data_IF_117869734602
#
_entry.id   IF_117869734602
#
_cell.length_a   1.000
_cell.length_b   1.000
_cell.length_c   1.000
_cell.angle_alpha   90.00
_cell.angle_beta   90.00
_cell.angle_gamma   90.00
#
_symmetry.space_group_name_H-M   'P 1'
#
loop_
_entity.id
_entity.type
_entity.pdbx_description
1 polymer ?
#
# COMPACT_ATOMS: atom_id res chain seq x y z
N UNK A 1 5.32 -10.12 -29.07
CA UNK A 1 5.48 -10.77 -27.78
C UNK A 1 5.59 -9.89 -26.99
N UNK A 2 4.47 -9.04 -26.15
CA UNK A 2 4.58 -7.64 -25.53
C UNK A 2 3.70 -8.21 -23.83
N UNK A 3 3.93 -8.82 -23.44
CA UNK A 3 3.44 -9.30 -22.23
C UNK A 3 4.84 -9.13 -20.77
N UNK A 4 3.91 -8.48 -19.70
CA UNK A 4 4.88 -8.23 -18.84
C UNK A 4 4.37 -7.85 -17.18
N UNK A 5 5.16 -8.17 -16.11
CA UNK A 5 4.80 -8.29 -15.05
C UNK A 5 5.63 -6.76 -14.32
N UNK A 6 4.83 -6.18 -14.03
CA UNK A 6 5.37 -4.78 -13.55
C UNK A 6 5.17 -4.51 -11.86
N UNK A 7 5.77 -4.49 -10.37
CA UNK A 7 5.51 -3.79 -9.65
C UNK A 7 5.59 -2.40 -9.81
N UNK A 8 4.42 -1.49 -9.53
CA UNK A 8 4.16 -0.76 -9.64
C UNK A 8 3.73 0.31 -8.46
N UNK A 9 3.55 2.22 -8.01
CA UNK A 9 2.88 2.49 -6.85
C UNK A 9 2.24 3.32 -7.67
N UNK A 10 0.53 3.33 -6.72
CA UNK A 10 -0.14 4.09 -7.46
C UNK A 10 0.37 5.71 -7.11
N UNK A 11 0.58 6.48 -8.03
CA UNK A 11 0.16 7.92 -8.18
C UNK A 11 -1.01 8.64 -7.88
N UNK A 12 -2.04 8.25 -9.22
CA UNK A 12 -3.18 9.21 -9.00
C UNK A 12 -4.22 7.70 -8.85
N UNK A 13 -5.31 8.05 -7.91
CA UNK A 13 -6.64 7.31 -7.63
C UNK A 13 -7.10 6.89 -9.11
N UNK A 14 -7.47 5.57 -9.13
CA UNK A 14 -8.52 5.50 -10.41
C UNK A 14 -9.59 6.21 -11.25
N UNK A 15 -9.59 6.66 -11.95
CA UNK A 15 -10.56 6.81 -12.30
C UNK A 15 -11.69 6.11 -13.56
N UNK A 16 -12.98 5.96 -12.85
CA UNK A 16 -14.25 4.86 -13.45
C UNK A 16 -14.80 5.64 -14.47
N UNK A 17 -14.86 5.53 -16.16
CA UNK A 17 -15.60 5.93 -16.82
C UNK A 17 -16.59 5.20 -17.47
N UNK A 18 -17.25 5.21 -18.55
CA UNK A 18 -18.03 4.33 -19.46
C UNK A 18 -18.13 4.98 -20.56
N UNK A 19 -18.23 3.83 -21.66
CA UNK A 19 -18.10 4.58 -23.02
C UNK A 19 -19.17 4.84 -23.62
N UNK A 20 -19.84 5.25 -24.76
CA UNK A 20 -20.84 5.25 -25.28
C UNK A 20 -21.61 3.93 -25.39
N UNK A 21 -21.00 3.00 -25.79
CA UNK A 21 -21.24 1.69 -25.46
C UNK A 21 -21.72 1.07 -24.16
N UNK A 22 -21.66 2.09 -22.94
CA UNK A 22 -21.62 1.52 -21.37
C UNK A 22 -20.65 0.52 -21.13
N UNK A 23 -19.32 0.41 -21.84
CA UNK A 23 -18.28 -0.47 -21.02
C UNK A 23 -17.26 0.38 -20.54
N UNK A 24 -17.11 -0.03 -19.04
CA UNK A 24 -16.53 0.36 -17.97
C UNK A 24 -14.95 0.77 -18.24
N UNK A 25 -14.80 1.84 -17.95
CA UNK A 25 -13.28 1.71 -18.41
C UNK A 25 -12.45 2.56 -17.25
N UNK A 26 -11.42 2.34 -16.29
CA UNK A 26 -10.62 2.82 -15.49
C UNK A 26 -9.21 2.95 -15.89
N UNK A 27 -8.96 4.23 -15.65
CA UNK A 27 -7.64 4.41 -15.92
C UNK A 27 -7.00 4.02 -14.32
N UNK A 28 -5.96 4.53 -14.54
CA UNK A 28 -4.66 4.63 -13.14
C UNK A 28 -3.13 5.11 -14.05
N UNK A 29 -2.79 6.30 -12.74
CA UNK A 29 -1.40 6.70 -12.79
C UNK A 29 -0.73 6.13 -11.85
N UNK A 30 0.09 5.32 -12.17
CA UNK A 30 1.62 4.38 -11.69
C UNK A 30 2.57 4.57 -11.92
N UNK A 31 3.57 4.48 -11.06
CA UNK A 31 4.98 4.81 -11.05
C UNK A 31 5.42 3.37 -11.04
N UNK A 32 6.98 2.83 -11.55
CA UNK A 32 8.03 2.04 -11.06
C UNK A 32 8.96 2.26 -11.33
N UNK A 33 9.87 1.70 -10.57
CA UNK A 33 11.58 2.20 -10.09
C UNK A 33 12.02 1.02 -11.35
N UNK A 34 13.01 1.97 -12.30
CA UNK A 34 13.51 2.03 -13.49
C UNK A 34 14.63 0.75 -12.48
N UNK A 35 15.00 0.01 -13.39
CA UNK A 35 16.20 -1.03 -12.64
C UNK A 35 17.85 -0.52 -13.03
N UNK A 36 17.98 1.24 -13.20
CA UNK A 36 18.79 1.82 -13.24
C UNK A 36 18.66 2.72 -11.64
N UNK A 37 19.44 2.21 -10.78
CA UNK A 37 19.01 3.21 -9.43
C UNK A 37 19.46 4.85 -9.95
N UNK A 38 19.98 4.97 -10.49
CA UNK A 38 20.12 6.94 -11.19
C UNK A 38 19.32 7.14 -11.67
N UNK A 39 18.26 6.59 -12.19
CA UNK A 39 17.27 6.91 -13.18
C UNK A 39 15.85 7.49 -12.74
N UNK A 40 15.29 8.28 -12.36
CA UNK A 40 14.23 8.88 -11.63
C UNK A 40 12.88 7.58 -12.79
N UNK A 41 12.12 7.48 -11.25
CA UNK A 41 10.72 6.57 -11.17
C UNK A 41 10.03 7.18 -12.37
N UNK A 42 9.44 5.78 -13.40
CA UNK A 42 9.08 6.08 -14.58
C UNK A 42 7.47 5.65 -14.57
N UNK A 43 7.01 6.11 -14.86
CA UNK A 43 5.42 6.85 -15.17
C UNK A 43 4.25 6.24 -16.39
N UNK A 44 3.30 5.52 -16.36
CA UNK A 44 2.65 4.95 -16.72
C UNK A 44 1.09 4.68 -16.63
N UNK A 45 0.22 5.14 -17.72
CA UNK A 45 -1.13 5.31 -17.91
C UNK A 45 -1.49 3.60 -17.85
N UNK A 46 -1.69 3.02 -16.68
CA UNK A 46 -2.71 1.97 -16.56
C UNK A 46 -4.07 2.09 -17.36
N UNK A 47 -4.61 0.96 -18.16
CA UNK A 47 -6.09 1.32 -18.38
C UNK A 47 -6.58 -0.36 -18.54
N UNK A 48 -7.50 -0.24 -17.72
CA UNK A 48 -8.75 -1.49 -17.33
C UNK A 48 -9.67 -1.47 -17.75
N UNK A 49 -10.08 -2.74 -18.63
CA UNK A 49 -11.35 -2.66 -19.20
C UNK A 49 -12.37 -3.44 -18.73
N UNK A 50 -13.75 -3.64 -19.07
CA UNK A 50 -15.37 -4.10 -18.93
C UNK A 50 -15.03 -4.57 -17.44
N UNK A 51 -14.64 -6.14 -17.19
CA UNK A 51 -14.81 -6.70 -15.45
C UNK A 51 -13.19 -6.41 -14.75
N UNK A 52 -12.31 -5.96 -15.54
CA UNK A 52 -11.36 -5.52 -13.97
C UNK A 52 -11.38 -4.20 -14.36
N UNK A 53 -12.24 -3.39 -15.04
CA UNK A 53 -12.54 -1.58 -14.36
C UNK A 53 -13.01 -1.50 -12.82
N UNK A 54 -14.11 -2.65 -13.19
CA UNK A 54 -15.17 -2.41 -11.98
C UNK A 54 -14.79 -3.23 -10.96
N UNK A 55 -13.79 -4.07 -11.26
CA UNK A 55 -13.28 -5.12 -10.34
C UNK A 55 -11.85 -3.69 -9.37
N UNK A 56 -11.10 -2.55 -10.54
CA UNK A 56 -10.62 -1.82 -9.49
C UNK A 56 -11.36 -0.46 -8.80
N UNK A 57 -12.08 -0.42 -9.29
CA UNK A 57 -13.24 0.20 -8.68
C UNK A 57 -14.16 -0.25 -7.40
N UNK A 58 -14.53 -1.62 -7.28
CA UNK A 58 -14.64 -2.30 -6.05
C UNK A 58 -13.36 -2.21 -5.16
N UNK A 59 -12.47 -2.32 -5.36
CA UNK A 59 -11.20 -2.27 -4.53
C UNK A 59 -10.69 -1.44 -3.85
N UNK A 60 -11.35 0.34 -4.65
CA UNK A 60 -10.90 1.24 -4.15
C UNK A 60 -9.34 2.04 -3.83
N UNK A 61 -8.55 1.73 -4.83
CA UNK A 61 -6.78 2.36 -4.65
C UNK A 61 -7.10 3.30 -4.31
N UNK A 62 -5.64 3.67 -3.57
CA UNK A 62 -5.64 4.86 -3.16
C UNK A 62 -4.18 5.41 -3.14
N UNK A 63 -3.38 6.46 -3.76
CA UNK A 63 -2.35 6.66 -3.79
C UNK A 63 -1.42 6.67 -2.85
N UNK A 64 -0.02 5.79 -3.55
CA UNK A 64 0.50 5.08 -2.50
C UNK A 64 0.76 3.45 -2.52
N UNK A 65 -0.51 2.71 -3.00
CA UNK A 65 -0.78 1.52 -2.61
C UNK A 65 0.34 0.78 -4.26
N UNK A 66 0.68 -0.08 -3.60
CA UNK A 66 1.82 -0.78 -4.52
C UNK A 66 0.85 -2.18 -5.11
N UNK A 67 0.63 -2.31 -6.29
CA UNK A 67 0.26 -2.88 -7.31
C UNK A 67 1.40 -4.10 -7.99
N UNK A 68 0.83 -5.43 -8.48
CA UNK A 68 1.42 -5.96 -9.09
C UNK A 68 0.47 -6.33 -10.11
N UNK A 69 1.13 -5.86 -11.58
CA UNK A 69 0.23 -5.69 -12.94
C UNK A 69 1.01 -6.55 -13.79
N UNK A 70 0.18 -7.43 -14.36
CA UNK A 70 0.11 -7.93 -15.33
C UNK A 70 -0.49 -7.68 -16.76
N UNK A 71 0.01 -7.38 -17.82
CA UNK A 71 -0.48 -7.22 -18.65
C UNK A 71 0.34 -7.06 -20.57
N UNK A 72 -0.38 -6.60 -21.32
CA UNK A 72 0.46 -6.00 -22.68
C UNK A 72 0.81 -4.28 -22.52
N UNK A 73 2.02 -4.08 -22.55
CA UNK A 73 2.69 -2.86 -22.74
C UNK A 73 2.61 -2.38 -24.56
N UNK A 74 1.77 -1.53 -24.76
CA UNK A 74 1.67 -0.71 -26.06
C UNK A 74 2.26 0.70 -26.00
N UNK A 75 3.39 1.05 -26.74
CA UNK A 75 3.99 2.37 -26.47
C UNK A 75 3.54 3.14 -27.44
N UNK A 76 3.10 4.09 -26.97
CA UNK A 76 1.71 5.50 -27.76
C UNK A 76 2.98 6.76 -27.56
N UNK A 77 3.15 7.19 -28.62
CA UNK A 77 3.81 8.51 -28.69
C UNK A 77 3.20 9.11 -28.86
N UNK A 78 2.84 10.19 -27.97
CA UNK A 78 1.88 11.24 -28.39
C UNK A 78 2.39 12.31 -28.32
N UNK A 79 2.65 12.83 -29.61
CA UNK A 79 2.76 14.05 -30.04
C UNK A 79 2.08 15.65 -29.28
N UNK A 80 2.36 16.03 -28.63
CA UNK A 80 1.01 17.12 -28.02
C UNK A 80 1.39 18.26 -29.13
N UNK A 81 0.09 18.58 -30.14
CA UNK A 81 0.19 19.64 -30.71
C UNK A 81 -0.57 20.62 -29.72
N UNK A 82 -0.18 21.13 -28.74
CA UNK A 82 -0.27 22.63 -27.83
C UNK A 82 0.60 23.34 -27.64
N UNK A 83 1.15 24.42 -28.62
CA UNK A 83 2.13 25.23 -29.11
C UNK A 83 2.45 25.87 -27.39
N UNK A 84 3.51 24.96 -27.10
CA UNK A 84 4.17 25.86 -26.44
C UNK A 84 5.48 25.66 -26.18
N UNK A 85 6.07 27.00 -27.31
CA UNK A 85 7.65 27.63 -27.43
C UNK A 85 7.89 28.28 -26.03
N UNK A 86 8.97 27.12 -25.42
CA UNK A 86 10.00 27.85 -24.98
C UNK A 86 10.79 26.81 -24.47
N UNK A 87 11.99 27.04 -24.90
CA UNK A 87 13.74 26.34 -25.03
C UNK A 87 13.58 25.04 -23.74
N UNK A 88 13.42 24.19 -24.45
CA UNK A 88 13.63 22.69 -23.38
C UNK A 88 14.07 21.81 -24.64
N UNK A 89 15.24 20.91 -24.24
CA UNK A 89 15.09 19.57 -25.10
C UNK A 89 13.86 18.80 -25.35
N UNK A 90 13.08 18.91 -26.28
CA UNK A 90 11.87 18.03 -26.35
C UNK A 90 11.94 16.56 -26.88
N UNK A 91 11.96 16.06 -25.86
CA UNK A 91 12.01 14.43 -25.91
C UNK A 91 10.66 14.65 -25.83
N UNK A 92 9.21 14.00 -26.90
CA UNK A 92 8.19 13.57 -26.71
C UNK A 92 8.52 12.33 -25.60
N UNK A 93 7.57 12.83 -24.72
CA UNK A 93 7.19 11.95 -23.79
C UNK A 93 6.09 10.81 -24.43
N UNK A 94 7.60 9.57 -24.15
CA UNK A 94 6.46 8.25 -24.77
C UNK A 94 5.95 8.12 -23.64
N UNK A 95 4.39 7.55 -23.78
CA UNK A 95 3.36 7.19 -23.11
C UNK A 95 2.84 5.62 -23.36
N UNK A 96 3.90 5.02 -22.07
CA UNK A 96 3.10 3.46 -22.35
C UNK A 96 1.23 3.37 -21.92
N UNK A 97 1.12 2.74 -22.15
CA UNK A 97 -0.16 2.43 -22.36
C UNK A 97 -0.41 0.75 -22.10
N UNK A 98 -0.46 0.39 -21.15
CA UNK A 98 -0.66 -1.14 -20.90
C UNK A 98 -2.13 -1.49 -20.90
N UNK A 99 -1.97 -2.15 -21.66
CA UNK A 99 -3.49 -2.84 -21.58
C UNK A 99 -3.49 -4.20 -20.53
N UNK A 100 -4.33 -3.49 -19.28
CA UNK A 100 -4.49 -4.79 -18.48
C UNK A 100 -5.34 -5.90 -18.34
N UNK A 101 -4.60 -7.40 -18.10
CA UNK A 101 -5.59 -8.25 -18.43
C UNK A 101 -5.49 -9.15 -17.16
N UNK A 102 -4.94 -8.71 -15.89
CA UNK A 102 -4.78 -8.72 -14.85
C UNK A 102 -4.20 -8.24 -13.61
N UNK A 103 -4.61 -7.90 -12.55
CA UNK A 103 -4.03 -6.64 -11.52
C UNK A 103 -4.57 -7.84 -10.73
N UNK A 104 -2.45 -8.02 -9.99
CA UNK A 104 -2.73 -8.78 -8.65
C UNK A 104 -2.58 -7.77 -7.64
N UNK A 105 -3.04 -7.37 -6.73
CA UNK A 105 -3.19 -6.56 -5.42
C UNK A 105 -2.23 -7.35 -4.29
N UNK A 106 -1.00 -6.50 -4.05
CA UNK A 106 -0.16 -6.78 -3.01
C UNK A 106 -0.85 -5.78 -2.33
N UNK A 107 -1.93 -5.94 -1.62
CA UNK A 107 -1.74 -4.73 -0.54
C UNK A 107 -1.22 -5.56 0.74
N UNK A 108 0.27 -4.68 0.94
CA UNK A 108 0.99 -4.72 1.88
C UNK A 108 0.41 -3.62 2.73
N UNK A 109 -0.54 -3.28 3.28
CA UNK A 109 -0.95 -2.61 4.28
C UNK A 109 0.07 -2.85 5.02
N UNK A 110 0.73 -1.59 5.48
CA UNK A 110 1.81 -1.32 6.38
C UNK A 110 0.25 -1.78 7.85
N UNK A 111 0.45 -2.98 8.33
CA UNK A 111 -0.10 -3.24 9.40
C UNK A 111 -0.53 -1.87 10.11
N UNK A 112 -0.94 -1.19 9.91
CA UNK A 112 -1.21 0.08 10.80
C UNK A 112 -1.69 -0.50 12.67
N UNK A 113 -0.45 -0.09 13.44
CA UNK A 113 -0.17 0.00 15.15
C UNK A 113 -2.24 0.27 14.99
N UNK A 114 -3.25 0.08 14.78
CA UNK A 114 -4.62 0.60 15.20
C UNK A 114 -4.98 -0.16 16.03
N UNK A 115 -4.37 0.51 17.30
CA UNK A 115 -4.94 0.36 18.64
C UNK A 115 -5.20 -0.67 19.27
N UNK A 116 -4.49 -1.02 19.75
CA UNK A 116 -5.23 -2.24 21.49
C UNK A 116 -5.62 -1.34 22.46
N UNK A 117 -7.00 -0.78 22.49
CA UNK A 117 -7.80 -0.71 23.42
C UNK A 117 -7.53 -1.07 24.71
N UNK A 118 -7.43 -2.15 24.60
CA UNK A 118 -7.84 -3.12 26.22
C UNK A 118 -6.29 -3.74 26.46
N UNK A 119 -5.47 -3.11 26.69
CA UNK A 119 -3.97 -3.56 27.49
C UNK A 119 -4.26 -2.75 28.74
N UNK A 120 -5.46 -1.99 29.05
CA UNK A 120 -5.71 -1.20 30.75
C UNK A 120 -5.83 -2.97 31.25
N UNK A 121 -4.98 -3.47 31.61
CA UNK A 121 -5.09 -4.22 33.29
C UNK A 121 -5.77 -3.35 34.16
N UNK A 122 -6.84 -3.46 34.85
CA UNK A 122 -7.16 -2.97 35.73
C UNK A 122 -6.00 -3.38 37.27
N UNK A 123 -5.10 -2.67 37.45
CA UNK A 123 -4.39 -2.45 38.74
C UNK A 123 -5.41 -2.36 40.07
N UNK A 124 -5.98 -3.60 39.84
CA UNK A 124 -7.01 -4.18 41.24
C UNK A 124 -5.89 -4.43 42.62
N UNK A 125 -5.62 -2.83 43.08
CA UNK A 125 -5.19 -2.97 44.27
C UNK A 125 -6.11 -3.75 45.22
N UNK A 126 -5.46 -5.48 44.85
CA UNK A 126 -6.10 -6.02 46.55
C UNK A 126 -4.71 -6.01 47.21
N UNK A 127 -5.36 -5.11 48.27
CA UNK A 127 -4.85 -5.28 49.66
C UNK A 127 -4.45 -6.74 50.04
N UNK A 128 -3.39 -7.39 49.40
CA UNK A 128 -3.07 -8.81 50.01
C UNK A 128 -3.42 -8.64 52.07
N UNK A 129 -3.67 -8.76 52.17
CA UNK A 129 -4.17 -8.73 54.49
C UNK A 129 -2.65 -9.11 54.82
N UNK A 130 -2.18 -8.25 55.55
CA UNK A 130 -0.62 -8.93 55.82
C UNK A 130 -0.56 -10.51 57.09
N UNK A 131 0.33 -10.93 56.66
CA UNK A 131 0.55 -12.27 57.32
C UNK A 131 0.82 -11.62 58.75
N UNK A 132 0.23 -12.26 60.02
CA UNK A 132 -0.06 -12.11 61.38
C UNK A 132 1.32 -12.02 62.01
N UNK A 133 1.68 -11.72 62.79
CA UNK A 133 3.65 -11.82 63.50
C UNK A 133 3.14 -13.42 63.97
N UNK A 134 4.17 -13.97 64.26
CA UNK A 134 4.39 -15.11 64.62
C UNK A 134 4.72 -14.29 66.19
N UNK A 135 3.64 -15.21 67.09
CA UNK A 135 3.91 -14.96 68.89
C UNK A 135 4.99 -15.56 69.29
N UNK A 136 6.21 -14.90 69.78
CA UNK A 136 6.97 -15.51 69.83
C UNK A 136 7.01 -15.47 71.61
N UNK A 137 6.85 -17.14 72.05
CA UNK A 137 6.61 -17.54 72.91
C UNK A 137 7.23 -18.80 73.35
N UNK A 138 8.54 -18.60 74.64
CA UNK A 138 9.25 -19.27 75.49
C UNK A 138 9.66 -20.09 74.77
N UNK A 139 10.83 -20.02 75.05
CA UNK A 139 11.94 -21.48 74.95
C UNK A 139 12.99 -20.73 75.99
N UNK A 140 13.04 -21.58 77.00
CA UNK A 140 13.81 -21.45 78.49
C UNK A 140 15.70 -21.39 78.12
N UNK A 141 16.27 -20.55 78.41
CA UNK A 141 17.71 -20.82 78.10
C UNK A 141 18.30 -21.98 79.04
N UNK A 142 19.29 -23.26 78.28
CA UNK A 142 20.34 -23.87 79.19
C UNK A 142 21.43 -23.55 78.41
N UNK A 143 22.11 -23.01 78.77
CA UNK A 143 23.69 -22.60 78.97
C UNK A 143 24.21 -24.10 79.46
N UNK A 144 25.48 -24.75 78.91
CA UNK A 144 26.66 -24.78 79.24
C UNK A 144 27.31 -25.96 78.43
N UNK A 145 28.47 -26.25 79.07
CA UNK A 145 29.94 -25.63 78.06
C UNK A 145 30.39 -26.11 76.94
#
# INVERSE_FOLDING_TARGET
>A
MNHCILLVEVVQAPQVRYTSDQIPVAELIVQFNTPRDTDPPATLKLVAWNRLATEVEQQGYRVGDRLLVEGRISMVTIDRQEGFRENGLNSAPSVFIPSLRSVLVLRLRPMSPQWLPWLQLPITHRRFPAPSPPTWRNFPPQCKP
#
